data_IF_111617645867
#
_entry.id   IF_111617645867
#
_cell.length_a   1.000
_cell.length_b   1.000
_cell.length_c   1.000
_cell.angle_alpha   90.00
_cell.angle_beta   90.00
_cell.angle_gamma   90.00
#
_symmetry.space_group_name_H-M   'P 1'
#
loop_
_entity.id
_entity.type
_entity.pdbx_description
1 polymer ?
#
# COMPACT_ATOMS: atom_id res chain seq x y z
N UNK A 1 -11.47 0.01 4.47
CA UNK A 1 -11.25 0.57 5.95
C UNK A 1 -9.88 0.23 6.61
N UNK A 2 -9.61 1.06 7.08
CA UNK A 2 -7.62 1.71 7.54
C UNK A 2 -7.58 0.24 8.69
N UNK A 3 -6.69 0.22 8.95
CA UNK A 3 -6.34 -0.61 9.26
C UNK A 3 -5.25 0.01 10.51
N UNK A 4 -5.63 -1.23 12.01
CA UNK A 4 -4.62 -0.10 13.19
C UNK A 4 -3.94 -0.70 13.59
N UNK A 5 -2.69 -0.14 14.06
CA UNK A 5 -1.46 -1.20 14.68
C UNK A 5 -0.94 -0.42 16.02
N UNK A 6 -0.32 -1.01 16.81
CA UNK A 6 0.21 -0.51 17.81
C UNK A 6 1.81 -0.45 17.61
N UNK A 7 2.96 -0.21 17.87
CA UNK A 7 4.10 -0.25 18.07
C UNK A 7 5.18 0.01 18.96
N UNK A 8 6.23 -0.39 19.10
CA UNK A 8 7.19 -0.07 20.35
C UNK A 8 8.72 -0.46 19.53
N UNK A 9 9.03 1.15 20.30
CA UNK A 9 10.42 1.34 19.40
C UNK A 9 11.57 0.25 20.81
N UNK A 10 12.26 -0.70 20.55
CA UNK A 10 13.26 -1.20 21.08
C UNK A 10 14.50 -0.45 22.21
N UNK A 11 14.88 0.86 21.09
CA UNK A 11 15.99 1.51 21.21
C UNK A 11 15.55 3.06 22.46
N UNK A 12 14.15 3.42 21.97
CA UNK A 12 13.84 4.52 23.01
C UNK A 12 12.14 4.51 23.50
N UNK A 13 12.22 3.12 23.82
CA UNK A 13 10.98 2.56 24.29
C UNK A 13 9.60 3.35 23.87
N UNK A 14 9.95 4.17 23.23
CA UNK A 14 8.45 5.00 22.58
C UNK A 14 7.33 3.70 22.05
N UNK A 15 5.96 4.53 22.91
CA UNK A 15 4.80 3.56 21.80
C UNK A 15 4.13 4.49 21.38
N UNK A 16 3.72 3.77 20.21
CA UNK A 16 2.36 4.77 19.55
C UNK A 16 1.72 4.01 18.82
N UNK A 17 0.14 4.44 18.54
CA UNK A 17 -0.79 3.92 17.87
C UNK A 17 -0.79 4.78 16.32
N UNK A 18 -1.24 3.98 15.24
CA UNK A 18 -1.41 4.68 13.80
C UNK A 18 -2.07 3.76 13.23
N UNK A 19 -3.07 4.84 11.94
CA UNK A 19 -3.90 4.03 11.40
C UNK A 19 -3.10 4.02 9.67
N UNK A 20 -3.42 2.68 8.74
CA UNK A 20 -2.79 2.85 7.67
C UNK A 20 -3.88 3.10 6.56
N UNK A 21 -3.35 3.13 5.36
CA UNK A 21 -4.22 3.73 4.47
C UNK A 21 -3.89 2.50 3.34
N UNK A 22 -4.91 1.89 3.17
CA UNK A 22 -4.49 1.00 1.83
C UNK A 22 -5.10 1.61 0.46
N UNK A 23 -3.92 1.79 -0.69
CA UNK A 23 -4.15 1.58 -1.79
C UNK A 23 -4.54 0.50 -2.65
N UNK A 24 -4.76 0.27 -3.63
CA UNK A 24 -5.29 -0.93 -4.57
C UNK A 24 -5.02 -0.77 -5.82
N UNK A 25 -4.05 -1.09 -6.17
CA UNK A 25 -4.05 -1.29 -8.04
C UNK A 25 -4.35 -2.71 -8.71
N UNK A 26 -4.77 -2.78 -10.01
CA UNK A 26 -5.74 -3.73 -10.43
C UNK A 26 -6.90 -3.78 -9.84
N UNK A 27 -7.23 -5.45 -10.34
CA UNK A 27 -8.34 -6.25 -10.58
C UNK A 27 -8.98 -6.49 -8.94
N UNK A 28 -9.64 -5.98 -7.98
CA UNK A 28 -9.85 -6.72 -6.71
C UNK A 28 -11.10 -7.38 -6.51
N UNK A 29 -10.75 -8.99 -6.68
CA UNK A 29 -11.49 -10.03 -6.47
C UNK A 29 -10.96 -10.69 -5.17
N UNK A 30 -12.03 -11.27 -4.35
CA UNK A 30 -11.19 -12.00 -3.32
C UNK A 30 -10.15 -13.44 -3.16
N UNK A 31 -10.27 -13.45 -4.78
CA UNK A 31 -8.95 -14.63 -4.66
C UNK A 31 -7.59 -13.98 -5.68
N UNK A 32 -7.91 -12.82 -5.95
CA UNK A 32 -6.30 -12.26 -6.70
C UNK A 32 -5.47 -12.25 -5.95
N UNK A 33 -4.78 -12.80 -6.73
CA UNK A 33 -3.08 -12.99 -5.43
C UNK A 33 -2.19 -11.25 -6.17
N UNK A 34 -2.14 -10.61 -4.80
CA UNK A 34 -1.44 -9.81 -4.83
C UNK A 34 -0.13 -9.18 -4.44
N UNK A 35 1.35 -8.81 -4.96
CA UNK A 35 1.93 -7.98 -4.12
C UNK A 35 1.65 -7.15 -3.03
N UNK A 36 2.03 -6.83 -2.13
CA UNK A 36 2.12 -6.03 -1.18
C UNK A 36 3.31 -4.95 -0.77
N UNK A 37 3.23 -3.78 -0.34
CA UNK A 37 4.26 -2.98 -0.73
C UNK A 37 3.94 -2.00 0.97
N UNK A 38 4.20 -1.60 1.00
CA UNK A 38 4.35 -0.74 2.42
C UNK A 38 5.52 0.81 2.15
N UNK A 39 5.45 1.28 3.02
CA UNK A 39 6.12 2.81 3.75
C UNK A 39 6.68 2.82 5.02
N UNK A 40 7.35 2.48 5.23
CA UNK A 40 8.44 1.94 7.22
C UNK A 40 8.07 3.42 7.58
N UNK A 41 7.85 4.71 6.92
CA UNK A 41 7.90 6.20 7.40
C UNK A 41 6.17 6.20 7.50
N UNK A 42 5.53 6.54 6.77
CA UNK A 42 4.41 6.52 6.92
C UNK A 42 3.10 5.72 6.19
N UNK A 43 3.68 4.53 6.41
CA UNK A 43 2.85 3.15 6.87
C UNK A 43 1.83 3.31 5.52
N UNK A 44 2.09 3.71 4.75
CA UNK A 44 1.09 3.98 3.68
C UNK A 44 1.20 2.45 3.24
N UNK A 45 0.04 1.61 2.59
CA UNK A 45 0.25 0.30 1.91
C UNK A 45 -0.28 0.66 0.66
N UNK A 46 -0.01 -0.40 -0.40
CA UNK A 46 -0.37 -0.54 -1.29
C UNK A 46 -0.67 -2.22 -2.07
N UNK A 47 -2.05 -2.00 -2.76
CA UNK A 47 -1.77 -4.06 -2.71
C UNK A 47 -2.00 -4.29 -4.70
N UNK A 48 -0.94 -4.67 -5.02
CA UNK A 48 -0.75 -4.83 -6.75
C UNK A 48 -0.88 -6.10 -6.94
N UNK A 49 -2.21 -6.16 -7.70
CA UNK A 49 -2.67 -7.30 -8.68
C UNK A 49 -1.63 -7.93 -8.93
N UNK A 50 -1.29 -9.39 -9.35
CA UNK A 50 0.26 -10.19 -9.72
C UNK A 50 -0.22 -10.60 -11.05
N UNK A 51 -1.58 -10.30 -11.68
CA UNK A 51 -1.88 -11.17 -13.03
C UNK A 51 -1.77 -9.77 -14.01
N UNK A 52 -1.13 -8.89 -13.33
CA UNK A 52 -1.46 -7.28 -13.85
C UNK A 52 -0.53 -7.29 -15.00
N UNK A 53 -0.64 -7.57 -16.70
CA UNK A 53 0.43 -7.36 -17.28
C UNK A 53 -0.24 -5.17 -18.16
N UNK A 54 0.49 -5.20 -18.94
CA UNK A 54 0.41 -3.61 -19.67
C UNK A 54 -0.76 -3.52 -20.34
N UNK A 55 -1.74 -4.68 -20.54
CA UNK A 55 -2.63 -4.26 -21.00
C UNK A 55 -3.99 -4.12 -20.04
N UNK A 56 -3.91 -5.01 -18.99
CA UNK A 56 -4.54 -4.68 -17.96
C UNK A 56 -4.60 -3.21 -17.60
N UNK A 57 -3.10 -3.01 -16.83
CA UNK A 57 -2.96 -1.90 -16.54
C UNK A 57 -3.37 -0.67 -17.50
N UNK A 58 -3.05 -0.95 -18.94
CA UNK A 58 -3.88 0.24 -19.49
C UNK A 58 -5.29 0.60 -19.39
N UNK A 59 -6.08 -0.54 -19.58
CA UNK A 59 -7.70 -1.22 -19.10
C UNK A 59 -7.94 0.22 -17.99
N UNK A 60 -7.16 -0.57 -16.67
CA UNK A 60 -7.83 -0.24 -15.66
C UNK A 60 -7.24 1.54 -15.16
N UNK A 61 -6.30 1.87 -16.07
CA UNK A 61 -5.75 3.45 -16.26
C UNK A 61 -7.06 4.14 -16.62
N UNK A 62 -7.10 4.04 -17.53
CA UNK A 62 -8.68 4.42 -18.23
C UNK A 62 -9.80 4.45 -17.58
N UNK A 63 -10.10 3.42 -16.17
CA UNK A 63 -11.12 3.16 -15.62
C UNK A 63 -10.96 4.29 -14.22
N UNK A 64 -9.83 4.24 -13.77
CA UNK A 64 -9.79 4.90 -12.81
C UNK A 64 -8.99 6.31 -12.40
N UNK A 65 -9.63 7.41 -13.47
CA UNK A 65 -8.68 8.39 -13.42
C UNK A 65 -9.16 9.70 -11.97
N UNK A 66 -10.66 9.22 -11.69
CA UNK A 66 -10.81 9.81 -10.36
C UNK A 66 -9.74 9.25 -9.29
N UNK A 67 -10.17 8.00 -9.25
CA UNK A 67 -8.75 7.38 -8.08
C UNK A 67 -7.53 8.45 -8.06
N UNK A 68 -6.92 8.68 -9.64
CA UNK A 68 -4.83 9.67 -9.72
C UNK A 68 -5.75 10.48 -9.00
N UNK A 69 -6.67 10.98 -9.17
CA UNK A 69 -6.76 12.67 -8.74
C UNK A 69 -7.58 12.62 -7.73
N UNK A 70 -7.74 12.06 -7.08
CA UNK A 70 -7.83 11.70 -5.27
C UNK A 70 -6.94 11.16 -4.39
N UNK A 71 -5.95 10.70 -4.65
CA UNK A 71 -4.97 10.13 -4.29
C UNK A 71 -3.60 10.29 -5.05
N UNK A 72 -2.57 11.64 -4.73
CA UNK A 72 -1.23 11.59 -4.37
C UNK A 72 -0.52 10.70 -4.41
N UNK A 73 -0.60 9.75 -3.64
CA UNK A 73 -0.10 8.52 -3.97
C UNK A 73 -0.16 8.18 -5.61
N UNK A 74 -1.10 8.00 -5.94
CA UNK A 74 -1.44 7.14 -7.48
C UNK A 74 -1.15 7.90 -8.52
N UNK A 75 -1.43 9.34 -8.06
CA UNK A 75 -1.02 10.89 -8.98
C UNK A 75 0.47 10.68 -9.64
N UNK A 76 1.06 10.29 -8.69
CA UNK A 76 2.71 10.25 -8.84
C UNK A 76 3.41 9.43 -9.08
N UNK A 77 2.70 7.73 -8.58
CA UNK A 77 3.55 6.44 -8.85
C UNK A 77 2.98 6.06 -10.27
N UNK A 78 1.99 6.04 -10.68
CA UNK A 78 0.76 5.87 -11.67
C UNK A 78 1.20 6.89 -12.77
N UNK A 79 1.43 7.45 -12.42
CA UNK A 79 1.96 8.70 -13.82
C UNK A 79 3.37 8.61 -14.15
N UNK A 80 4.49 7.79 -13.45
CA UNK A 80 5.63 7.83 -13.85
C UNK A 80 5.50 6.62 -14.63
N UNK A 81 5.06 5.54 -14.08
CA UNK A 81 4.64 4.51 -14.91
C UNK A 81 4.46 4.48 -15.90
N UNK A 82 2.91 5.12 -16.15
CA UNK A 82 2.12 5.29 -17.49
C UNK A 82 3.08 5.86 -18.33
N UNK A 83 3.83 7.02 -17.75
CA UNK A 83 4.97 7.78 -19.02
C UNK A 83 5.84 6.51 -19.72
N UNK A 84 6.78 5.96 -18.68
CA UNK A 84 6.84 4.96 -18.89
C UNK A 84 6.49 3.85 -20.31
N UNK A 85 5.62 3.65 -19.78
CA UNK A 85 4.90 2.44 -20.46
C UNK A 85 4.92 2.88 -21.67
N UNK A 86 4.67 4.37 -22.14
CA UNK A 86 4.54 5.10 -22.94
C UNK A 86 5.55 5.26 -24.17
N UNK A 87 7.01 5.57 -22.98
CA UNK A 87 7.70 5.71 -24.08
C UNK A 87 8.56 4.56 -24.31
N UNK A 88 8.92 3.36 -23.68
CA UNK A 88 9.16 2.04 -23.69
C UNK A 88 8.32 0.89 -23.97
N UNK A 89 8.80 0.30 -25.35
CA UNK A 89 7.87 -0.97 -26.12
C UNK A 89 8.13 -2.18 -24.93
N UNK A 90 6.92 -2.18 -25.55
CA UNK A 90 6.58 -3.70 -24.34
C UNK A 90 7.20 -4.71 -23.55
N UNK A 91 7.73 -5.30 -24.82
CA UNK A 91 9.08 -6.27 -24.18
C UNK A 91 10.35 -5.93 -23.98
N UNK A 92 10.64 -4.85 -23.60
CA UNK A 92 12.06 -4.14 -23.07
C UNK A 92 11.65 -4.06 -21.69
N UNK A 93 10.68 -3.73 -21.25
CA UNK A 93 10.11 -3.20 -19.41
C UNK A 93 9.52 -4.32 -18.84
N UNK A 94 9.50 -5.16 -18.02
CA UNK A 94 9.24 -6.03 -17.17
C UNK A 94 7.81 -5.03 -16.38
N UNK A 95 5.81 -4.81 -15.78
CA UNK A 95 5.85 -4.03 -15.19
C UNK A 95 6.10 -4.50 -13.65
N UNK A 96 6.38 -5.80 -13.77
CA UNK A 96 6.95 -6.06 -12.24
C UNK A 96 7.87 -5.02 -11.82
N UNK A 97 8.91 -5.27 -12.61
CA UNK A 97 10.14 -3.86 -12.49
C UNK A 97 9.61 -2.93 -12.01
N UNK A 98 9.08 -2.27 -12.52
CA UNK A 98 8.77 -0.78 -12.11
C UNK A 98 7.27 -0.88 -10.79
N UNK A 99 6.68 -1.60 -10.72
CA UNK A 99 6.28 -2.26 -9.19
C UNK A 99 7.21 -1.89 -8.01
N UNK A 100 8.51 -2.48 -8.10
CA UNK A 100 9.38 -2.50 -7.11
C UNK A 100 10.37 -1.30 -7.15
N UNK A 101 10.25 0.26 -7.73
CA UNK A 101 10.16 1.67 -7.87
C UNK A 101 9.38 2.13 -7.30
N UNK A 102 8.06 1.23 -6.59
CA UNK A 102 7.22 2.88 -6.00
C UNK A 102 7.76 3.59 -4.67
N UNK A 103 7.86 4.61 -4.70
CA UNK A 103 7.86 5.94 -3.54
C UNK A 103 6.60 6.26 -2.89
N UNK A 104 6.97 6.69 -1.81
CA UNK A 104 5.71 7.34 -0.56
C UNK A 104 5.86 8.89 -1.10
N UNK A 105 5.31 9.15 -1.67
CA UNK A 105 5.34 11.04 -2.47
C UNK A 105 5.77 11.88 -0.67
N UNK A 106 4.73 11.64 0.79
CA UNK A 106 4.80 12.32 1.72
C UNK A 106 5.99 12.50 2.40
N UNK A 107 6.87 11.37 2.36
CA UNK A 107 8.23 11.41 2.47
C UNK A 107 9.13 10.46 1.77
N UNK A 108 9.10 10.68 0.16
CA UNK A 108 10.03 10.19 -0.27
C UNK A 108 10.72 9.06 -0.09
N UNK A 109 10.27 7.78 0.32
CA UNK A 109 10.49 6.78 1.05
C UNK A 109 10.51 5.90 0.21
N UNK A 110 11.32 5.25 -0.53
CA UNK A 110 10.76 3.39 -1.38
C UNK A 110 9.79 2.57 -0.32
N UNK A 111 9.06 2.06 -1.09
CA UNK A 111 8.48 1.31 -0.59
C UNK A 111 8.51 -0.18 -0.36
N UNK A 112 8.63 -0.65 0.73
CA UNK A 112 9.27 -2.23 0.82
C UNK A 112 8.06 -3.07 0.12
N UNK A 113 8.80 -4.30 -0.11
CA UNK A 113 7.55 -5.32 -0.81
C UNK A 113 7.34 -5.84 0.61
N UNK A 114 6.15 -6.35 1.04
CA UNK A 114 6.15 -7.66 2.39
C UNK A 114 4.87 -6.55 3.25
N UNK A 115 4.67 -7.03 4.18
CA UNK A 115 3.76 -6.33 5.25
C UNK A 115 4.67 -5.90 6.68
N UNK A 116 3.87 -5.27 7.33
CA UNK A 116 4.85 -4.42 8.21
C UNK A 116 4.29 -6.10 9.57
N UNK A 117 4.17 -6.64 9.12
CA UNK A 117 4.45 -7.86 10.38
C UNK A 117 5.32 -8.40 10.39
N UNK A 118 6.21 -8.35 9.08
CA UNK A 118 7.13 -8.80 8.97
C UNK A 118 8.73 -7.95 8.73
N UNK A 119 8.34 -6.42 8.81
CA UNK A 119 9.24 -5.75 8.15
C UNK A 119 9.34 -4.72 10.19
N UNK A 120 10.72 -4.27 10.09
CA UNK A 120 10.68 -3.09 10.45
C UNK A 120 9.72 -1.60 10.12
N UNK A 121 9.55 -0.68 10.98
CA UNK A 121 8.87 0.53 10.52
C UNK A 121 9.70 1.36 11.48
N UNK A 122 10.03 2.70 11.27
CA UNK A 122 10.59 4.15 11.45
C UNK A 122 9.79 4.22 12.66
N UNK A 123 10.52 4.62 14.10
CA UNK A 123 10.15 4.82 15.36
C UNK A 123 10.02 6.57 14.88
N UNK A 124 8.36 7.33 15.01
CA UNK A 124 8.36 8.53 14.78
C UNK A 124 8.96 9.48 15.95
N UNK A 125 9.54 8.84 17.17
CA UNK A 125 10.34 9.93 18.28
C UNK A 125 11.69 9.90 17.72
N UNK A 126 12.36 8.50 17.63
CA UNK A 126 13.52 8.99 17.28
C UNK A 126 14.23 8.37 16.01
N UNK A 127 13.16 7.96 14.82
CA UNK A 127 14.09 8.05 13.79
C UNK A 127 14.62 6.17 13.38
N UNK A 128 14.69 5.84 14.32
CA UNK A 128 15.34 4.80 13.84
C UNK A 128 13.92 3.47 13.08
N UNK A 129 14.59 2.85 12.37
CA UNK A 129 13.68 1.86 11.80
C UNK A 129 13.87 0.11 11.91
N UNK A 130 13.38 0.20 13.24
CA UNK A 130 13.40 -0.82 14.16
C UNK A 130 11.98 -1.58 15.21
N UNK A 131 11.38 -0.55 14.93
CA UNK A 131 10.21 -1.04 15.81
C UNK A 131 9.20 -2.02 15.24
N UNK A 132 8.63 -3.15 15.84
CA UNK A 132 7.61 -3.82 15.35
C UNK A 132 6.64 -3.76 15.48
N UNK A 133 5.41 -3.53 14.47
CA UNK A 133 4.05 -3.16 14.61
C UNK A 133 3.33 -4.90 15.50
N UNK A 134 2.86 -4.59 16.48
CA UNK A 134 1.62 -5.79 17.25
C UNK A 134 0.66 -5.38 16.59
N UNK A 135 0.24 -5.92 15.65
CA UNK A 135 -1.19 -5.69 14.82
C UNK A 135 -2.30 -5.81 15.98
N UNK A 136 -3.45 -4.88 15.45
CA UNK A 136 -4.84 -4.21 16.29
C UNK A 136 -5.67 -5.05 15.68
N UNK A 137 -6.37 -5.21 15.45
CA UNK A 137 -7.87 -6.40 15.62
C UNK A 137 -8.38 -5.64 15.06
N UNK A 138 -8.54 -4.90 13.90
CA UNK A 138 -9.99 -3.71 13.39
C UNK A 138 -10.57 -5.01 12.56
N UNK A 139 -10.47 -5.90 12.49
CA UNK A 139 -11.84 -6.51 12.16
C UNK A 139 -12.91 -6.66 12.84
N UNK A 140 -13.27 -5.36 12.75
CA UNK A 140 -14.74 -5.19 12.91
C UNK A 140 -15.44 -5.46 12.21
N UNK A 141 -16.18 -6.76 12.25
CA UNK A 141 -17.31 -7.28 11.77
C UNK A 141 -18.28 -6.37 12.06
N UNK A 142 -18.52 -4.86 11.77
CA UNK A 142 -19.67 -4.29 11.44
C UNK A 142 -21.08 -5.24 11.00
N UNK A 143 -21.10 -6.66 11.57
CA UNK A 143 -22.31 -7.41 10.97
C UNK A 143 -23.02 -7.81 12.41
N UNK A 144 -22.72 -7.30 13.79
CA UNK A 144 -23.62 -7.02 14.64
C UNK A 144 -25.31 -7.49 14.19
N UNK A 145 -25.86 -8.13 13.66
CA UNK A 145 -26.84 -7.99 13.26
C UNK A 145 -27.56 -7.60 14.23
N UNK A 146 -28.44 -6.68 14.40
CA UNK A 146 -29.35 -5.41 15.55
C UNK A 146 -30.59 -6.84 14.73
N UNK A 147 -30.98 -8.16 15.19
CA UNK A 147 -32.03 -8.48 15.02
C UNK A 147 -32.28 -9.84 16.84
N UNK A 148 -32.65 -8.60 17.66
CA UNK A 148 -33.26 -8.97 18.81
C UNK A 148 -34.12 -8.41 19.40
N UNK A 149 -35.15 -8.34 19.03
CA UNK A 149 -36.46 -8.08 19.16
C UNK A 149 -37.33 -7.94 18.48
N UNK A 150 -38.08 -9.01 18.19
CA UNK A 150 -39.95 -8.98 18.38
C UNK A 150 -40.35 -10.70 18.74
#
# INVERSE_FOLDING_TARGET
MPWEFRASCPDCSHEWEAHTFTEWIGHSTSDTPVRRFFCPNCVTHVSIATDFDRSSFRNWLHGHQHSLSASEFLSHNIGLIAAICDSTPGYLLPLDSLWSQLYCPPCDTPLIEGSMDTHPITCPNCGKCNAQSHGCHAHVSVLREVDDQT
#
